data_IF_728171644075
#
_entry.id   IF_728171644075
#
_cell.length_a   1.000
_cell.length_b   1.000
_cell.length_c   1.000
_cell.angle_alpha   90.00
_cell.angle_beta   90.00
_cell.angle_gamma   90.00
#
_symmetry.space_group_name_H-M   'P 1'
#
loop_
_entity.id
_entity.type
_entity.pdbx_description
1 polymer ?
#
# COMPACT_ATOMS: atom_id res chain seq x y z
N UNK A 1 -14.33 -1.20 8.62
CA UNK A 1 -12.49 -0.75 8.84
C UNK A 1 -11.92 -1.74 8.86
N UNK A 2 -10.30 -1.81 8.71
CA UNK A 2 -9.76 -2.86 8.85
C UNK A 2 -8.86 -2.53 10.08
N UNK A 3 -8.69 -3.22 11.04
CA UNK A 3 -8.16 -3.29 12.41
C UNK A 3 -6.67 -4.52 12.13
N UNK A 4 -5.42 -4.21 12.76
CA UNK A 4 -4.12 -5.40 12.58
C UNK A 4 -3.71 -4.98 14.01
N UNK A 5 -3.46 -6.26 14.53
CA UNK A 5 -2.59 -6.73 15.41
C UNK A 5 -0.75 -7.02 14.63
N UNK A 6 0.36 -6.13 15.19
CA UNK A 6 1.61 -6.26 14.91
C UNK A 6 2.61 -5.77 15.95
N UNK A 7 3.15 -6.86 15.52
CA UNK A 7 4.18 -6.86 16.96
C UNK A 7 5.90 -6.33 15.95
N UNK A 8 6.82 -5.27 16.50
CA UNK A 8 8.37 -5.70 16.58
C UNK A 8 8.91 -6.57 15.90
N UNK A 9 9.28 -6.99 15.10
CA UNK A 9 10.05 -8.11 14.28
C UNK A 9 11.70 -8.50 14.97
N UNK A 10 11.97 -9.44 14.57
CA UNK A 10 13.79 -9.67 15.37
C UNK A 10 14.64 -9.54 14.40
N UNK A 11 14.41 -8.69 13.38
CA UNK A 11 15.08 -8.06 12.44
C UNK A 11 15.68 -6.95 12.37
N UNK A 12 14.90 -6.27 13.47
CA UNK A 12 15.29 -4.74 13.55
C UNK A 12 13.93 -3.53 13.57
N UNK A 13 14.35 -1.97 13.58
CA UNK A 13 12.98 -1.38 14.06
C UNK A 13 12.22 -1.10 12.62
N UNK A 14 12.33 -1.60 11.24
CA UNK A 14 11.30 -1.86 10.64
C UNK A 14 10.52 -2.75 9.81
N UNK A 15 10.61 -3.65 10.81
CA UNK A 15 10.27 -5.29 10.41
C UNK A 15 9.62 -5.22 11.50
N UNK A 16 7.83 -5.62 11.12
CA UNK A 16 6.82 -6.28 12.06
C UNK A 16 6.40 -7.79 11.71
N UNK A 17 5.65 -8.15 12.90
CA UNK A 17 4.93 -9.50 12.42
C UNK A 17 3.52 -9.35 12.64
N UNK A 18 2.82 -9.58 11.80
CA UNK A 18 1.79 -10.01 11.73
C UNK A 18 0.87 -10.48 12.07
N UNK A 19 -0.16 -10.45 13.65
CA UNK A 19 -0.11 -11.98 14.28
C UNK A 19 -2.11 -11.78 14.23
N UNK A 20 -2.93 -10.83 13.85
CA UNK A 20 -3.80 -10.89 13.42
C UNK A 20 -4.76 -10.02 12.71
N UNK A 21 -5.84 -9.75 12.37
CA UNK A 21 -6.79 -8.87 12.24
C UNK A 21 -8.09 -8.72 11.78
N UNK A 22 -8.95 -7.47 11.80
CA UNK A 22 -10.32 -7.45 12.19
C UNK A 22 -10.94 -6.77 10.97
N UNK A 23 -11.34 -7.06 9.99
CA UNK A 23 -12.42 -6.27 9.17
C UNK A 23 -14.06 -6.51 9.83
N UNK A 24 -14.32 -4.96 9.79
CA UNK A 24 -15.87 -4.52 9.65
C UNK A 24 -16.04 -4.89 8.55
N UNK A 25 -17.13 -6.13 8.28
CA UNK A 25 -18.03 -6.25 6.95
C UNK A 25 -19.65 -5.80 7.19
N UNK A 26 -20.24 -5.07 6.79
CA UNK A 26 -21.54 -4.67 6.93
C UNK A 26 -22.47 -5.04 8.49
N UNK A 27 -21.18 -4.33 9.15
CA UNK A 27 -21.79 -4.57 10.75
C UNK A 27 -20.86 -5.70 11.02
N UNK A 28 -20.35 -6.87 10.31
CA UNK A 28 -20.04 -7.73 11.10
C UNK A 28 -18.65 -7.62 11.26
N UNK A 29 -17.64 -8.38 12.20
CA UNK A 29 -15.98 -8.37 12.06
C UNK A 29 -15.48 -9.35 11.75
N UNK A 30 -15.33 -9.90 10.97
CA UNK A 30 -14.64 -11.03 10.34
C UNK A 30 -12.70 -11.04 10.60
N UNK A 31 -12.85 -12.23 11.18
CA UNK A 31 -10.98 -12.39 11.57
C UNK A 31 -10.41 -12.58 10.41
N UNK A 32 -9.67 -12.28 10.51
CA UNK A 32 -8.36 -12.94 9.31
C UNK A 32 -7.15 -13.39 10.77
N UNK A 33 -6.23 -15.10 10.11
CA UNK A 33 -5.63 -15.14 10.94
C UNK A 33 -4.55 -14.59 10.67
N UNK A 34 -3.49 -14.34 11.75
CA UNK A 34 -2.26 -13.58 11.41
C UNK A 34 -0.85 -14.77 11.24
N UNK A 35 -0.42 -14.77 10.07
CA UNK A 35 1.01 -15.21 10.22
C UNK A 35 1.73 -14.41 9.17
N UNK A 36 2.23 -13.16 9.01
CA UNK A 36 2.75 -12.46 7.82
C UNK A 36 4.14 -11.67 8.33
N UNK A 37 4.70 -11.22 7.78
CA UNK A 37 6.00 -10.08 7.84
C UNK A 37 5.55 -9.22 7.22
N UNK A 38 5.54 -7.76 8.01
CA UNK A 38 5.56 -6.33 7.08
C UNK A 38 7.00 -5.92 7.30
N UNK A 39 7.53 -5.41 6.09
CA UNK A 39 8.89 -4.75 6.10
C UNK A 39 8.64 -3.24 5.44
N UNK A 40 9.03 -2.00 6.36
CA UNK A 40 8.62 -0.58 5.77
C UNK A 40 10.44 -0.42 5.28
N UNK A 41 10.14 0.45 4.31
CA UNK A 41 11.57 1.06 3.19
C UNK A 41 11.22 2.52 3.23
N UNK A 42 11.96 3.29 4.09
CA UNK A 42 11.34 4.82 3.79
C UNK A 42 12.80 5.15 2.34
N UNK A 43 11.61 5.30 1.52
CA UNK A 43 12.49 5.19 -0.01
C UNK A 43 12.61 6.85 -0.05
N UNK A 44 11.86 7.44 0.27
CA UNK A 44 12.19 9.03 -0.05
C UNK A 44 11.42 10.01 1.05
N UNK A 45 11.86 11.25 1.40
CA UNK A 45 11.02 11.93 2.40
C UNK A 45 9.55 12.42 2.27
N UNK A 46 9.07 11.91 1.39
CA UNK A 46 7.35 11.83 0.87
C UNK A 46 6.90 10.56 0.86
N UNK A 47 7.70 9.00 0.59
CA UNK A 47 7.44 8.16 0.03
C UNK A 47 7.86 6.87 1.10
N UNK A 48 6.77 5.93 1.57
CA UNK A 48 7.17 4.78 1.98
C UNK A 48 6.48 3.36 1.23
N UNK A 49 7.47 2.88 1.12
CA UNK A 49 7.35 1.40 0.68
C UNK A 49 7.14 0.42 1.50
N UNK A 50 6.48 -0.93 1.27
CA UNK A 50 5.26 -1.44 2.41
C UNK A 50 5.57 -2.99 1.69
N UNK A 51 6.60 -3.84 2.18
CA UNK A 51 6.31 -5.21 1.70
C UNK A 51 5.95 -6.03 2.69
N UNK A 52 5.00 -7.00 1.88
CA UNK A 52 4.11 -7.89 3.35
C UNK A 52 4.31 -9.10 2.46
N UNK A 53 3.75 -10.31 3.36
CA UNK A 53 4.82 -11.43 2.42
C UNK A 53 3.59 -12.43 3.96
N UNK A 54 2.76 -13.40 4.18
CA UNK A 54 1.47 -13.86 4.51
C UNK A 54 0.55 -14.56 4.30
N UNK A 55 -0.24 -14.79 4.78
CA UNK A 55 -1.72 -15.44 4.48
C UNK A 55 -2.39 -14.51 3.33
N UNK A 56 -2.09 -13.22 3.17
CA UNK A 56 -3.01 -12.12 2.18
C UNK A 56 -2.46 -12.83 0.61
N UNK A 57 -0.68 -13.34 0.65
CA UNK A 57 0.29 -13.31 -0.47
C UNK A 57 1.46 -12.22 0.20
N UNK A 58 1.98 -12.07 -1.12
CA UNK A 58 3.23 -11.74 -0.94
C UNK A 58 2.98 -10.53 -1.94
N UNK A 59 3.33 -9.20 -1.41
CA UNK A 59 2.95 -7.72 -1.96
C UNK A 59 3.46 -6.79 -1.65
N UNK A 60 3.97 -6.07 -2.37
CA UNK A 60 4.93 -4.71 -2.57
C UNK A 60 3.76 -3.67 -2.75
N UNK A 61 3.55 -2.37 -1.50
CA UNK A 61 2.43 -1.31 -1.56
C UNK A 61 3.52 -0.16 -1.71
N UNK A 62 3.08 0.89 -2.27
CA UNK A 62 4.29 1.87 -2.74
C UNK A 62 3.47 2.91 -2.13
N UNK A 63 3.45 3.69 -1.42
CA UNK A 63 2.95 5.15 -0.63
C UNK A 63 3.53 6.33 -0.59
N UNK A 64 2.47 7.36 -1.55
CA UNK A 64 2.85 8.54 -1.51
C UNK A 64 2.15 9.16 -0.86
N UNK A 65 2.87 10.93 -0.16
CA UNK A 65 2.14 11.74 0.74
C UNK A 65 0.66 11.66 -0.32
N UNK A 66 -0.39 12.12 0.42
CA UNK A 66 -2.01 12.35 0.07
C UNK A 66 -1.28 13.47 -1.09
N UNK A 67 -2.37 13.47 -2.37
CA UNK A 67 -2.47 14.56 -3.50
C UNK A 67 -1.41 14.02 -4.45
N UNK A 68 -0.57 13.71 -4.12
CA UNK A 68 0.38 13.41 -5.24
C UNK A 68 -0.01 11.97 -5.66
N UNK A 69 -0.83 10.93 -5.42
CA UNK A 69 -1.18 9.45 -5.99
C UNK A 69 -1.90 10.17 -6.84
N UNK A 70 -2.50 10.74 -7.27
CA UNK A 70 -3.05 10.83 -8.59
C UNK A 70 -2.42 11.66 -9.42
N UNK A 71 -1.36 12.42 -9.32
CA UNK A 71 -0.94 12.72 -10.58
C UNK A 71 0.14 11.86 -11.40
N UNK A 72 -0.77 10.99 -12.51
CA UNK A 72 -0.01 10.28 -13.57
C UNK A 72 1.09 10.42 -14.09
N UNK A 73 1.97 12.04 -14.34
CA UNK A 73 3.06 11.71 -14.99
C UNK A 73 4.23 11.78 -13.67
N UNK A 74 3.67 11.85 -12.41
CA UNK A 74 4.56 11.92 -11.36
C UNK A 74 4.78 9.91 -10.73
N UNK A 75 3.08 9.51 -11.02
CA UNK A 75 3.22 7.90 -11.25
C UNK A 75 4.08 7.06 -12.48
N UNK A 76 3.92 7.92 -13.21
CA UNK A 76 4.97 7.16 -14.44
C UNK A 76 6.62 7.53 -14.42
N UNK A 77 7.20 8.83 -13.89
CA UNK A 77 8.29 8.93 -13.63
C UNK A 77 9.11 8.09 -12.48
N UNK A 78 7.90 7.76 -11.51
CA UNK A 78 8.32 6.39 -10.60
C UNK A 78 8.72 5.16 -10.77
N UNK A 79 8.04 4.52 -12.45
CA UNK A 79 8.06 3.74 -12.25
C UNK A 79 9.09 2.76 -12.40
N UNK A 80 10.27 2.83 -12.78
CA UNK A 80 11.62 2.21 -13.36
C UNK A 80 11.87 2.25 -11.89
N UNK A 81 12.10 2.94 -10.53
CA UNK A 81 12.49 2.94 -9.70
C UNK A 81 11.82 2.05 -8.81
N UNK A 82 9.87 1.78 -8.99
CA UNK A 82 9.89 1.14 -8.70
C UNK A 82 9.51 -0.45 -8.87
N UNK A 83 10.07 -0.73 -9.99
CA UNK A 83 10.00 -1.68 -10.80
C UNK A 83 11.57 -2.26 -10.00
N UNK A 84 12.48 -1.41 -10.23
CA UNK A 84 13.87 -2.17 -9.69
C UNK A 84 14.31 -2.61 -8.23
N UNK A 85 13.04 -1.78 -7.12
CA UNK A 85 12.41 -2.41 -5.71
C UNK A 85 12.10 -3.69 -5.63
N UNK A 86 10.87 -3.71 -6.47
CA UNK A 86 9.96 -4.93 -7.05
C UNK A 86 11.08 -6.08 -6.90
N UNK A 87 11.97 -5.49 -8.02
CA UNK A 87 13.24 -7.08 -8.73
C UNK A 87 14.27 -7.26 -7.23
N UNK A 88 14.36 -6.25 -6.70
CA UNK A 88 15.43 -6.24 -5.73
C UNK A 88 15.13 -6.95 -4.48
N UNK A 89 14.09 -7.10 -4.44
CA UNK A 89 12.87 -7.93 -3.06
C UNK A 89 12.21 -9.65 -3.44
N UNK A 90 12.53 -9.27 -4.92
CA UNK A 90 12.53 -10.98 -5.68
C UNK A 90 10.98 -11.20 -6.50
N UNK A 91 10.58 -9.90 -6.27
CA UNK A 91 9.21 -10.56 -6.79
C UNK A 91 9.00 -10.17 -8.41
N UNK A 92 8.34 -11.54 -8.96
CA UNK A 92 8.02 -11.86 -10.84
C UNK A 92 7.38 -10.79 -11.35
N UNK A 93 7.89 -9.92 -11.93
CA UNK A 93 7.43 -8.76 -12.67
C UNK A 93 7.13 -9.42 -14.42
N UNK A 94 5.64 -9.77 -13.97
CA UNK A 94 5.62 -9.75 -15.85
C UNK A 94 5.18 -8.69 -16.79
N UNK A 95 4.64 -8.37 -17.69
CA UNK A 95 4.15 -6.64 -17.72
C UNK A 95 3.37 -6.42 -16.81
N UNK A 96 3.79 -5.28 -16.42
CA UNK A 96 3.28 -4.12 -15.58
C UNK A 96 1.44 -3.87 -15.95
N UNK A 97 0.94 -3.68 -15.13
CA UNK A 97 -0.12 -3.29 -15.44
C UNK A 97 -0.02 -1.64 -15.00
N UNK A 98 -0.18 -1.19 -16.00
CA UNK A 98 -0.17 0.76 -15.93
C UNK A 98 -1.43 1.10 -15.73
N UNK A 99 -1.84 1.87 -14.74
CA UNK A 99 -3.23 2.68 -14.68
C UNK A 99 -3.16 4.03 -16.26
N UNK A 100 -4.56 3.60 -16.70
CA UNK A 100 -4.76 3.91 -17.72
C UNK A 100 -5.42 5.32 -17.27
N UNK A 101 -6.03 5.95 -16.58
CA UNK A 101 -7.13 6.86 -16.42
C UNK A 101 -8.45 6.67 -16.72
N UNK A 102 -8.45 5.73 -17.13
CA UNK A 102 -9.89 5.17 -17.47
C UNK A 102 -10.85 4.85 -16.42
N UNK A 103 -10.36 4.17 -15.24
CA UNK A 103 -11.18 3.83 -14.53
C UNK A 103 -11.07 5.06 -13.28
N UNK A 104 -12.15 5.34 -12.98
CA UNK A 104 -12.60 6.41 -11.71
C UNK A 104 -12.26 6.26 -10.04
N UNK A 105 -12.07 7.18 -9.27
CA UNK A 105 -11.28 6.48 -7.65
C UNK A 105 -12.45 6.04 -7.08
N UNK A 106 -12.57 5.15 -6.52
CA UNK A 106 -13.63 4.70 -5.55
C UNK A 106 -13.47 6.02 -4.51
N UNK A 107 -14.45 7.08 -4.45
CA UNK A 107 -14.93 7.82 -4.05
C UNK A 107 -15.27 6.96 -2.08
N UNK A 108 -14.50 7.25 -1.27
CA UNK A 108 -15.62 6.96 0.33
C UNK A 108 -16.77 7.98 -0.06
N UNK A 109 -17.74 6.68 0.08
CA UNK A 109 -19.19 7.84 0.23
C UNK A 109 -19.49 9.13 1.40
N UNK A 110 -18.35 8.95 2.33
CA UNK A 110 -18.19 10.25 3.16
C UNK A 110 -17.40 10.84 3.64
N UNK A 111 -16.82 10.97 2.50
CA UNK A 111 -15.91 12.57 1.81
C UNK A 111 -16.76 13.47 1.13
N UNK A 112 -16.95 14.65 1.38
CA UNK A 112 -17.43 15.77 0.74
C UNK A 112 -16.78 16.10 -0.36
N UNK A 113 -17.38 16.28 -1.52
CA UNK A 113 -16.26 16.92 -2.90
C UNK A 113 -15.74 18.14 -2.31
N UNK A 114 -14.50 18.07 -2.30
CA UNK A 114 -13.42 18.94 -2.29
C UNK A 114 -13.45 19.75 -3.66
N UNK A 115 -14.45 21.03 -3.82
CA UNK A 115 -14.43 21.88 -5.09
C UNK A 115 -12.94 22.21 -4.88
N UNK A 116 -12.54 21.90 -6.45
CA UNK A 116 -10.91 23.02 -6.76
C UNK A 116 -11.85 24.28 -6.25
N UNK A 117 -10.22 24.69 -5.69
CA UNK A 117 -9.80 26.04 -5.02
C UNK A 117 -10.25 27.03 -6.46
N UNK A 118 -11.09 27.21 -7.07
CA UNK A 118 -10.75 28.77 -7.92
C UNK A 118 -9.44 29.59 -7.51
N UNK A 119 -8.79 30.11 -8.67
CA UNK A 119 -7.54 31.13 -8.30
C UNK A 119 -8.31 32.82 -8.23
#
# INVERSE_FOLDING_TARGET
TFKTNMTAGPEGQNTFIYTSGTMEVNGVDIEYPGNGTVKFFETCADCMSMEYSGFFGHFLLIYRRYGVHQNVEVLKAAQDDNQKLAECLGFSIGEPFIYDGVSGFCHKKSSPEVKPEQD
#
